data_IF_506770922113
#
_entry.id   IF_506770922113
#
_cell.length_a   1.000
_cell.length_b   1.000
_cell.length_c   1.000
_cell.angle_alpha   90.00
_cell.angle_beta   90.00
_cell.angle_gamma   90.00
#
_symmetry.space_group_name_H-M   'P 1'
#
loop_
_entity.id
_entity.type
_entity.pdbx_description
1 polymer ?
#
# COMPACT_ATOMS: atom_id res chain seq x y z
N UNK A 1 -4.89 1.07 -59.13
CA UNK A 1 -4.79 2.03 -58.06
C UNK A 1 -5.81 3.13 -57.38
N UNK A 2 -6.22 2.47 -56.29
CA UNK A 2 -6.87 3.52 -55.07
C UNK A 2 -6.83 2.60 -54.35
N UNK A 3 -5.70 2.42 -53.10
CA UNK A 3 -5.29 2.02 -51.97
C UNK A 3 -6.72 1.85 -51.20
N UNK A 4 -7.57 0.76 -51.06
CA UNK A 4 -8.80 0.34 -49.66
C UNK A 4 -7.50 0.82 -48.19
N UNK A 5 -6.93 1.79 -47.81
CA UNK A 5 -6.80 1.75 -46.57
C UNK A 5 -8.20 1.42 -45.84
N UNK A 6 -7.77 0.33 -45.43
CA UNK A 6 -8.81 -0.07 -44.63
C UNK A 6 -8.13 0.16 -42.91
N UNK A 7 -9.19 1.19 -42.38
CA UNK A 7 -8.68 1.75 -41.33
C UNK A 7 -8.64 0.41 -40.02
N UNK A 8 -6.95 0.71 -39.86
CA UNK A 8 -7.08 -0.15 -38.37
C UNK A 8 -8.04 0.11 -37.54
N UNK A 9 -8.77 -0.57 -36.76
CA UNK A 9 -9.47 -0.29 -36.05
C UNK A 9 -8.72 0.40 -34.94
N UNK A 10 -9.09 1.88 -34.70
CA UNK A 10 -8.29 2.90 -33.74
C UNK A 10 -8.50 2.00 -32.15
N UNK A 11 -7.39 1.41 -32.00
CA UNK A 11 -7.52 0.56 -30.93
C UNK A 11 -8.14 0.70 -29.81
N UNK A 12 -9.14 0.51 -29.42
CA UNK A 12 -10.95 0.06 -28.75
C UNK A 12 -10.04 0.82 -27.44
N UNK A 13 -10.46 2.50 -27.69
CA UNK A 13 -10.24 3.63 -27.08
C UNK A 13 -10.43 2.92 -25.38
N UNK A 14 -9.17 2.82 -24.89
CA UNK A 14 -9.56 1.92 -23.07
C UNK A 14 -10.28 2.55 -22.47
N UNK A 15 -11.43 2.08 -22.56
CA UNK A 15 -12.79 2.64 -21.66
C UNK A 15 -11.68 2.28 -19.85
N UNK A 16 -12.47 4.24 -19.79
CA UNK A 16 -12.05 5.08 -18.53
C UNK A 16 -12.84 4.22 -17.16
N UNK A 17 -11.93 3.96 -16.42
CA UNK A 17 -13.06 3.63 -15.39
C UNK A 17 -14.12 5.24 -14.85
N UNK A 18 -15.18 4.69 -14.57
CA UNK A 18 -15.88 6.28 -14.48
C UNK A 18 -16.19 6.57 -13.45
N UNK A 19 -16.16 7.92 -12.79
CA UNK A 19 -15.49 8.55 -11.45
C UNK A 19 -16.21 7.65 -9.91
N UNK A 20 -17.22 7.53 -10.35
CA UNK A 20 -18.22 6.73 -9.06
C UNK A 20 -17.12 5.62 -8.57
N UNK A 21 -17.43 4.46 -9.90
CA UNK A 21 -17.03 3.65 -9.47
C UNK A 21 -15.18 3.66 -9.20
N UNK A 22 -14.68 4.52 -9.51
CA UNK A 22 -13.46 4.99 -9.19
C UNK A 22 -13.07 5.26 -7.13
N UNK A 23 -14.06 6.13 -7.17
CA UNK A 23 -14.01 6.01 -5.55
C UNK A 23 -14.62 5.10 -4.72
N UNK A 24 -16.16 4.46 -5.26
CA UNK A 24 -15.94 3.57 -4.62
C UNK A 24 -15.05 2.56 -4.23
N UNK A 25 -13.64 2.25 -5.63
CA UNK A 25 -12.96 1.21 -5.41
C UNK A 25 -11.59 1.86 -4.66
N UNK A 26 -11.41 3.30 -4.52
CA UNK A 26 -10.90 3.81 -3.59
C UNK A 26 -11.30 3.65 -2.66
N UNK A 27 -12.49 3.58 -2.24
CA UNK A 27 -13.17 4.32 -0.43
C UNK A 27 -12.67 2.67 0.22
N UNK A 28 -13.05 1.68 -0.89
CA UNK A 28 -13.37 0.22 -0.54
C UNK A 28 -11.78 -0.50 -0.21
N UNK A 29 -10.51 0.00 -1.01
CA UNK A 29 -9.46 -0.63 -1.03
C UNK A 29 -9.08 0.53 0.64
N UNK A 30 -8.89 1.73 0.04
CA UNK A 30 -8.32 2.38 1.08
C UNK A 30 -8.81 2.53 2.58
N UNK A 31 -9.99 1.50 2.79
CA UNK A 31 -10.35 1.01 4.19
C UNK A 31 -9.12 0.06 4.86
N UNK A 32 -8.62 -1.28 4.23
CA UNK A 32 -7.88 -1.60 4.39
C UNK A 32 -6.63 -1.33 4.58
N UNK A 33 -5.83 -0.07 3.52
CA UNK A 33 -4.86 0.59 4.05
C UNK A 33 -4.83 1.77 5.13
N UNK A 34 -5.85 2.22 5.50
CA UNK A 34 -6.25 2.73 6.68
C UNK A 34 -6.11 1.53 8.17
N UNK A 35 -6.78 0.52 8.04
CA UNK A 35 -6.63 -0.40 8.98
C UNK A 35 -5.19 -0.63 9.25
N UNK A 36 -4.29 -0.87 8.07
CA UNK A 36 -2.73 -0.87 8.41
C UNK A 36 -2.19 -0.01 8.58
N UNK A 37 -2.29 1.54 8.87
CA UNK A 37 -2.26 2.41 9.55
C UNK A 37 -2.40 2.70 11.18
N UNK A 38 -3.60 2.54 10.71
CA UNK A 38 -3.79 2.08 12.47
C UNK A 38 -3.34 0.70 13.11
N UNK A 39 -3.05 -0.05 12.38
CA UNK A 39 -2.57 -1.14 13.65
C UNK A 39 -0.83 -0.85 13.70
N UNK A 40 -0.30 -0.19 12.59
CA UNK A 40 0.93 0.44 12.91
C UNK A 40 1.08 1.98 13.61
N UNK A 41 -0.07 2.42 13.73
CA UNK A 41 0.19 3.31 15.08
C UNK A 41 -0.43 2.90 16.22
N UNK A 42 -1.39 1.93 16.62
CA UNK A 42 -1.05 1.43 17.39
C UNK A 42 0.33 0.57 18.08
N UNK A 43 1.24 -0.21 17.13
CA UNK A 43 2.11 -0.74 17.42
C UNK A 43 3.06 0.48 17.79
N UNK A 44 3.18 1.39 17.35
CA UNK A 44 4.22 3.08 17.59
C UNK A 44 3.63 3.04 18.65
N UNK A 45 2.69 3.75 19.40
CA UNK A 45 2.38 4.13 20.50
C UNK A 45 2.65 2.57 21.69
N UNK A 46 2.44 1.68 21.31
CA UNK A 46 2.03 0.69 22.33
C UNK A 46 3.88 0.06 22.76
N UNK A 47 4.63 0.02 21.83
CA UNK A 47 6.06 -0.10 21.70
C UNK A 47 6.73 1.11 22.42
N UNK A 48 6.61 2.10 22.21
CA UNK A 48 7.16 3.48 22.91
C UNK A 48 6.56 3.63 24.29
N UNK A 49 5.04 2.87 25.12
CA UNK A 49 5.15 2.80 26.37
C UNK A 49 5.80 2.06 26.89
N UNK A 50 5.55 0.93 26.39
CA UNK A 50 6.45 0.20 26.87
C UNK A 50 7.70 0.09 26.65
N UNK A 51 8.34 0.48 25.89
CA UNK A 51 10.31 0.92 26.19
C UNK A 51 10.26 1.79 27.54
N UNK A 52 9.68 2.83 27.70
CA UNK A 52 9.25 3.55 28.82
C UNK A 52 9.40 3.20 30.24
N UNK A 53 8.22 2.17 29.94
CA UNK A 53 8.13 1.71 31.23
C UNK A 53 9.09 0.52 31.87
N UNK A 54 10.15 0.12 31.04
CA UNK A 54 10.70 -0.81 31.21
C UNK A 54 12.82 0.78 31.33
N UNK A 55 12.08 1.34 31.31
CA UNK A 55 13.30 2.55 31.41
C UNK A 55 14.39 2.50 30.19
N UNK A 56 13.93 1.90 28.78
CA UNK A 56 14.58 1.49 27.88
C UNK A 56 14.34 2.20 26.77
N UNK A 57 15.37 2.34 26.04
CA UNK A 57 15.36 3.53 25.01
C UNK A 57 15.30 2.72 23.61
N UNK A 58 14.32 3.07 22.85
CA UNK A 58 14.22 2.58 21.05
C UNK A 58 15.03 3.47 20.45
N UNK A 59 15.96 2.74 19.90
CA UNK A 59 17.37 2.83 19.19
C UNK A 59 16.77 4.10 17.71
N UNK A 60 17.70 4.64 17.01
CA UNK A 60 17.11 5.33 16.01
C UNK A 60 16.74 4.26 14.90
N UNK A 61 17.19 3.04 14.70
CA UNK A 61 16.50 1.98 13.84
C UNK A 61 15.11 1.67 14.07
N UNK A 62 15.29 1.58 15.34
CA UNK A 62 13.76 0.84 15.69
C UNK A 62 12.81 1.62 15.55
N UNK A 63 12.68 3.34 15.53
CA UNK A 63 12.34 4.49 15.28
C UNK A 63 11.88 4.33 13.64
N UNK A 64 12.81 4.78 12.87
CA UNK A 64 12.98 4.44 11.37
C UNK A 64 11.83 3.12 11.17
N UNK A 65 12.35 1.86 11.51
CA UNK A 65 11.50 0.88 11.34
C UNK A 65 9.65 1.11 11.30
N UNK A 66 9.16 1.62 13.37
CA UNK A 66 8.29 2.01 12.95
C UNK A 66 7.53 2.99 12.28
N UNK A 67 7.97 4.10 12.28
CA UNK A 67 7.45 5.10 11.51
C UNK A 67 7.49 4.68 9.89
N UNK A 68 8.51 3.75 9.26
CA UNK A 68 8.42 3.70 8.24
C UNK A 68 6.93 2.66 8.12
N UNK A 69 6.64 1.63 9.06
CA UNK A 69 5.55 0.78 9.44
C UNK A 69 4.26 1.57 9.14
N UNK A 70 3.81 2.88 9.70
CA UNK A 70 2.82 3.92 9.56
C UNK A 70 3.10 4.63 8.53
N UNK A 71 4.22 4.86 7.73
CA UNK A 71 3.98 6.03 6.64
C UNK A 71 3.87 5.31 4.99
N UNK A 72 4.38 4.14 4.88
CA UNK A 72 4.29 2.90 4.02
C UNK A 72 3.27 3.06 3.27
N UNK A 73 1.90 2.44 3.79
CA UNK A 73 0.47 1.99 3.63
C UNK A 73 -0.28 3.10 3.07
N UNK A 74 0.12 4.89 3.62
CA UNK A 74 -0.34 5.67 3.05
C UNK A 74 0.05 6.38 1.87
N UNK A 75 1.89 5.86 1.84
CA UNK A 75 2.80 6.21 0.30
C UNK A 75 2.42 5.10 -0.77
N UNK A 76 1.95 3.98 -0.48
CA UNK A 76 1.30 2.63 -1.47
C UNK A 76 0.12 3.01 -1.89
N UNK A 77 -0.94 3.12 -0.88
CA UNK A 77 -2.54 3.82 -1.59
C UNK A 77 -2.19 4.70 -2.16
N UNK A 78 -1.42 5.84 -1.96
CA UNK A 78 -0.99 7.06 -2.73
C UNK A 78 -0.68 6.74 -4.44
N UNK A 79 0.55 5.83 -4.74
CA UNK A 79 0.59 5.60 -5.77
C UNK A 79 0.08 5.08 -6.43
N UNK A 80 -1.08 3.95 -6.07
CA UNK A 80 -2.09 2.98 -6.06
C UNK A 80 -3.30 3.45 -7.01
N UNK A 81 -3.47 4.95 -6.14
CA UNK A 81 -4.61 5.59 -6.74
C UNK A 81 -4.69 6.42 -8.10
N UNK A 82 -3.37 7.16 -7.95
CA UNK A 82 -2.89 7.87 -8.89
C UNK A 82 -2.44 7.28 -9.96
N UNK A 83 -1.96 6.08 -10.55
CA UNK A 83 -1.49 5.28 -11.18
C UNK A 83 -3.09 4.35 -12.08
N UNK A 84 -4.03 4.16 -10.89
CA UNK A 84 -4.64 3.42 -11.32
C UNK A 84 -6.24 4.60 -12.18
N UNK A 85 -5.98 5.19 -11.30
CA UNK A 85 -7.32 6.70 -11.87
C UNK A 85 -7.60 6.75 -13.48
N UNK A 86 -6.33 6.66 -14.14
CA UNK A 86 -6.44 7.17 -15.32
C UNK A 86 -6.36 5.98 -16.21
N UNK A 87 -6.96 4.15 -15.78
CA UNK A 87 -6.77 3.19 -16.73
C UNK A 87 -8.30 2.47 -16.09
N UNK A 88 -8.68 1.44 -17.06
CA UNK A 88 -9.83 0.51 -16.66
C UNK A 88 -9.84 0.22 -15.88
N UNK A 89 -11.02 -0.57 -14.93
CA UNK A 89 -11.12 -0.59 -13.47
C UNK A 89 -10.11 -2.39 -13.10
N UNK A 90 -10.31 -3.07 -14.04
CA UNK A 90 -9.35 -4.38 -13.86
C UNK A 90 -7.95 -3.65 -13.35
N UNK A 91 -7.28 -2.67 -14.18
CA UNK A 91 -5.79 -2.08 -13.94
C UNK A 91 -5.76 -1.70 -12.36
N UNK A 92 -7.10 -0.88 -11.98
CA UNK A 92 -7.42 -0.15 -10.88
C UNK A 92 -7.13 -1.11 -9.82
N UNK A 93 -7.87 -1.99 -10.04
CA UNK A 93 -8.04 -3.31 -8.78
C UNK A 93 -6.50 -3.97 -8.41
N UNK A 94 -6.08 -3.96 -9.55
CA UNK A 94 -4.80 -4.67 -9.50
C UNK A 94 -3.62 -4.18 -9.02
N UNK A 95 -3.79 -2.47 -9.26
CA UNK A 95 -2.63 -1.78 -8.23
C UNK A 95 -2.65 -1.61 -7.34
N UNK A 96 -4.53 -1.55 -6.35
CA UNK A 96 -4.64 -1.48 -5.34
C UNK A 96 -4.13 -2.72 -4.58
N UNK A 97 -4.67 -3.95 -4.99
CA UNK A 97 -4.27 -5.15 -4.62
C UNK A 97 -2.94 -5.32 -4.30
N UNK A 98 -1.75 -5.39 -5.27
CA UNK A 98 -0.38 -5.22 -5.24
C UNK A 98 0.00 -4.18 -4.10
N UNK A 99 -0.28 -3.42 -4.45
CA UNK A 99 0.31 -2.41 -2.87
C UNK A 99 -0.25 -2.87 -1.56
N UNK A 100 -1.55 -3.59 -1.52
CA UNK A 100 -1.96 -4.41 -0.12
C UNK A 100 -1.00 -5.59 0.00
N UNK A 101 -0.77 -6.07 -1.24
CA UNK A 101 0.26 -7.58 -1.05
C UNK A 101 1.37 -6.93 -0.77
N UNK A 102 2.10 -5.95 -1.38
CA UNK A 102 3.42 -5.02 -0.74
C UNK A 102 3.60 -4.79 0.47
N UNK A 103 2.56 -4.22 1.35
CA UNK A 103 1.95 -3.75 2.62
C UNK A 103 1.96 -5.00 3.87
N UNK A 104 1.21 -5.72 2.79
CA UNK A 104 1.39 -7.33 3.87
C UNK A 104 2.73 -7.92 4.17
N UNK A 105 3.55 -7.53 2.77
CA UNK A 105 4.86 -8.78 2.28
C UNK A 105 6.00 -8.12 3.47
N UNK A 106 5.91 -6.38 3.56
CA UNK A 106 6.61 -6.11 3.93
C UNK A 106 6.36 -5.45 5.80
N UNK A 107 4.94 -5.55 6.25
CA UNK A 107 5.19 -5.82 7.76
C UNK A 107 5.40 -7.32 8.39
N UNK A 108 5.26 -8.77 7.41
CA UNK A 108 5.71 -9.89 7.72
C UNK A 108 7.26 -9.79 7.83
N UNK A 109 8.11 -8.98 6.49
CA UNK A 109 9.44 -9.02 6.79
C UNK A 109 9.85 -8.59 7.59
N UNK A 110 9.54 -7.14 8.01
CA UNK A 110 9.76 -6.95 9.34
C UNK A 110 9.56 -7.39 10.54
N UNK A 111 8.84 -8.35 10.97
CA UNK A 111 8.20 -8.74 12.08
C UNK A 111 9.46 -10.11 11.85
N UNK A 112 9.63 -11.04 10.54
CA UNK A 112 10.58 -11.90 10.68
C UNK A 112 12.21 -11.15 10.85
N UNK A 113 12.53 -10.21 10.07
CA UNK A 113 13.93 -9.59 10.23
C UNK A 113 13.58 -9.39 12.47
N UNK A 114 12.91 -8.84 12.87
CA UNK A 114 12.61 -8.49 14.52
C UNK A 114 13.03 -10.26 15.32
N UNK A 115 12.55 -11.06 14.61
CA UNK A 115 12.15 -12.20 15.01
C UNK A 115 13.58 -13.09 15.15
N UNK A 116 14.54 -12.75 14.08
CA UNK A 116 15.80 -13.08 13.73
C UNK A 116 16.95 -12.31 14.67
N UNK A 117 16.30 -11.10 14.95
CA UNK A 117 17.45 -10.24 15.93
C UNK A 117 17.45 -10.60 17.18
N UNK A 118 16.35 -11.08 17.89
CA UNK A 118 15.92 -11.53 19.22
C UNK A 118 16.48 -12.75 19.41
N UNK A 119 17.39 -12.93 19.82
CA UNK A 119 17.87 -14.58 20.23
C UNK A 119 16.99 -14.82 21.73
N UNK A 120 15.76 -15.78 20.89
CA UNK A 120 15.21 -16.42 21.95
C UNK A 120 15.87 -17.51 22.51
N UNK A 121 16.62 -17.41 23.15
CA UNK A 121 17.89 -18.23 23.89
C UNK A 121 16.42 -18.54 25.68
#
# INVERSE_FOLDING_TARGET
MTDDATAVPAAEAAARTPLWLAVTLAVLFGLFYAYDVFEALGNLIGISDFANQLDASINGFGWALLVLGLVLPLVLFAIAFTLGRNRGPLAQIAFYAVGLGLSAVLSLDIIAAFARWIPIG
#
